data_IF_268979780335
#
_entry.id   IF_268979780335
#
_cell.length_a   1.000
_cell.length_b   1.000
_cell.length_c   1.000
_cell.angle_alpha   90.00
_cell.angle_beta   90.00
_cell.angle_gamma   90.00
#
_symmetry.space_group_name_H-M   'P 1'
#
loop_
_entity.id
_entity.type
_entity.pdbx_description
1 polymer ?
#
# COMPACT_ATOMS: atom_id res chain seq x y z
N UNK A 1 -34.20 -48.77 13.71
CA UNK A 1 -33.27 -47.95 14.54
C UNK A 1 -32.44 -47.84 13.42
N UNK A 2 -33.13 -46.19 13.46
CA UNK A 2 -31.78 -45.42 12.24
C UNK A 2 -30.67 -44.54 13.24
N UNK A 3 -29.71 -45.26 13.04
CA UNK A 3 -28.01 -44.63 13.53
C UNK A 3 -27.96 -42.70 13.09
N UNK A 4 -28.15 -41.78 14.42
CA UNK A 4 -28.07 -40.94 14.09
C UNK A 4 -26.75 -40.35 13.56
N UNK A 5 -26.38 -39.90 12.27
CA UNK A 5 -25.07 -39.46 11.89
C UNK A 5 -24.22 -38.81 12.78
N UNK A 6 -22.85 -38.76 13.13
CA UNK A 6 -22.17 -37.94 13.59
C UNK A 6 -22.24 -36.67 13.21
N UNK A 7 -23.31 -35.58 13.56
CA UNK A 7 -22.72 -34.25 12.46
C UNK A 7 -21.17 -33.70 13.38
N UNK A 8 -20.29 -33.97 12.64
CA UNK A 8 -19.20 -33.53 12.82
C UNK A 8 -19.11 -31.78 13.06
N UNK A 9 -19.09 -31.11 14.28
CA UNK A 9 -19.24 -29.99 14.56
C UNK A 9 -17.76 -29.23 14.98
N UNK A 10 -17.87 -28.05 13.91
CA UNK A 10 -16.65 -27.47 13.59
C UNK A 10 -16.14 -27.01 15.56
N UNK A 11 -15.13 -27.51 15.60
CA UNK A 11 -14.34 -27.38 17.20
C UNK A 11 -13.48 -26.14 17.21
N UNK A 12 -13.95 -25.46 17.47
CA UNK A 12 -12.73 -24.26 17.92
C UNK A 12 -12.15 -24.31 19.59
N UNK A 13 -10.95 -24.09 19.48
CA UNK A 13 -10.04 -24.56 20.30
C UNK A 13 -9.31 -23.06 21.37
N UNK A 14 -9.83 -22.73 22.03
CA UNK A 14 -9.34 -21.52 22.78
C UNK A 14 -8.41 -21.07 23.54
N UNK A 15 -6.54 -21.70 23.43
CA UNK A 15 -5.80 -21.53 24.67
C UNK A 15 -6.51 -20.82 25.91
N UNK A 16 -5.81 -21.28 27.20
CA UNK A 16 -6.04 -20.60 28.07
C UNK A 16 -5.03 -19.39 28.31
N UNK A 17 -5.51 -18.36 28.84
CA UNK A 17 -5.12 -16.88 28.80
C UNK A 17 -5.14 -15.98 27.50
N UNK A 18 -6.27 -16.69 26.55
CA UNK A 18 -6.86 -15.94 25.56
C UNK A 18 -7.26 -15.33 25.40
N UNK A 19 -7.13 -13.62 25.54
CA UNK A 19 -8.90 -12.47 25.86
C UNK A 19 -9.01 -12.40 24.26
N UNK A 20 -10.12 -11.93 24.58
CA UNK A 20 -11.25 -11.42 23.67
C UNK A 20 -11.76 -10.49 23.44
N UNK A 21 -11.97 -9.55 23.02
CA UNK A 21 -12.53 -8.11 23.07
C UNK A 21 -13.12 -8.08 21.85
N UNK A 22 -14.62 -7.26 22.09
CA UNK A 22 -15.04 -6.22 20.89
C UNK A 22 -14.84 -4.95 21.42
N UNK A 23 -14.48 -3.88 20.02
CA UNK A 23 -14.67 -2.29 20.47
C UNK A 23 -16.37 -2.04 19.97
N UNK A 24 -16.27 -1.13 20.18
CA UNK A 24 -17.44 -0.12 19.97
C UNK A 24 -18.04 -0.17 18.22
N UNK A 25 -16.83 -0.15 17.55
CA UNK A 25 -17.41 -0.20 16.12
C UNK A 25 -17.60 -1.83 15.77
N UNK A 26 -17.77 -2.88 16.93
CA UNK A 26 -17.35 -4.47 17.00
C UNK A 26 -16.66 -5.06 16.43
N UNK A 27 -15.80 -4.68 16.13
CA UNK A 27 -14.34 -5.64 15.59
C UNK A 27 -13.91 -6.06 16.62
N UNK A 28 -13.59 -6.88 16.54
CA UNK A 28 -12.53 -8.53 17.41
C UNK A 28 -11.27 -7.75 17.77
N UNK A 29 -10.79 -8.27 18.96
CA UNK A 29 -9.54 -8.10 19.58
C UNK A 29 -9.29 -9.33 19.85
N UNK A 30 -8.00 -9.71 19.34
CA UNK A 30 -7.57 -11.47 20.25
C UNK A 30 -6.13 -11.11 20.53
N UNK A 31 -5.79 -11.62 22.16
CA UNK A 31 -4.57 -11.73 22.39
C UNK A 31 -4.56 -13.04 23.15
N UNK A 32 -3.18 -13.44 22.19
CA UNK A 32 -3.09 -15.15 23.21
C UNK A 32 -1.36 -15.14 23.40
N UNK A 33 -1.24 -15.85 24.36
CA UNK A 33 0.11 -16.33 24.95
C UNK A 33 1.20 -17.27 24.02
N UNK A 34 0.54 -17.74 23.31
CA UNK A 34 0.49 -19.04 21.97
C UNK A 34 0.92 -18.97 21.08
N UNK A 35 0.97 -19.54 19.97
CA UNK A 35 0.85 -19.87 18.99
C UNK A 35 -0.67 -19.27 18.51
N UNK A 36 -1.15 -18.62 17.14
CA UNK A 36 -2.64 -18.39 16.65
C UNK A 36 -2.64 -18.68 15.21
N UNK A 37 -3.70 -19.52 15.44
CA UNK A 37 -3.94 -19.94 13.96
C UNK A 37 -5.58 -19.51 13.43
N UNK A 38 -5.65 -18.73 12.45
CA UNK A 38 -6.79 -18.05 11.98
C UNK A 38 -6.96 -18.75 10.56
N UNK A 39 -8.26 -19.48 11.10
CA UNK A 39 -9.11 -20.38 10.28
C UNK A 39 -10.40 -19.68 8.79
N UNK A 40 -10.91 -19.00 9.68
CA UNK A 40 -11.78 -18.35 9.32
C UNK A 40 -11.77 -16.52 9.19
N UNK A 41 -12.32 -16.32 7.72
CA UNK A 41 -11.96 -14.39 7.47
C UNK A 41 -12.35 -13.59 8.33
N UNK A 42 -12.13 -12.45 8.80
CA UNK A 42 -12.82 -11.72 9.49
C UNK A 42 -11.96 -10.20 9.70
N UNK A 43 -12.50 -8.96 10.56
CA UNK A 43 -12.12 -8.06 10.33
C UNK A 43 -11.70 -7.87 12.03
N UNK A 44 -10.31 -7.64 12.23
CA UNK A 44 -10.03 -7.45 13.75
C UNK A 44 -9.29 -6.12 14.06
N UNK A 45 -9.26 -5.45 15.34
CA UNK A 45 -9.03 -4.48 15.64
C UNK A 45 -7.17 -4.84 15.84
N UNK A 46 -7.57 -5.63 16.38
CA UNK A 46 -5.92 -6.08 16.85
C UNK A 46 -5.65 -7.81 17.50
N UNK A 47 -4.55 -8.22 16.71
CA UNK A 47 -4.48 -9.61 16.88
C UNK A 47 -2.96 -9.61 17.48
N UNK A 48 -2.79 -10.16 18.57
CA UNK A 48 -1.29 -10.22 19.13
C UNK A 48 -1.28 -11.51 20.12
N UNK A 49 -0.27 -12.48 19.49
CA UNK A 49 0.68 -13.19 19.71
C UNK A 49 2.08 -13.16 20.69
N UNK A 50 1.78 -13.21 22.07
CA UNK A 50 3.08 -12.68 22.68
C UNK A 50 4.39 -13.09 22.20
N UNK A 51 4.16 -14.90 22.82
CA UNK A 51 5.02 -15.08 22.53
C UNK A 51 5.02 -16.38 21.07
N UNK A 52 4.24 -16.22 20.75
CA UNK A 52 3.34 -17.28 19.68
C UNK A 52 3.92 -17.06 18.28
N UNK A 53 3.84 -17.78 17.29
CA UNK A 53 3.24 -16.88 15.96
C UNK A 53 1.95 -16.91 15.38
N UNK A 54 1.71 -16.24 14.51
CA UNK A 54 0.10 -16.33 13.91
C UNK A 54 0.17 -16.62 12.69
N UNK A 55 -0.18 -17.58 12.10
CA UNK A 55 -0.79 -18.24 11.04
C UNK A 55 -2.00 -17.81 10.40
N UNK A 56 -2.08 -17.21 9.21
CA UNK A 56 -3.28 -17.14 8.49
C UNK A 56 -2.92 -18.49 7.11
N UNK A 57 -4.49 -19.08 7.47
CA UNK A 57 -4.45 -20.35 6.39
C UNK A 57 -5.16 -19.98 5.25
N UNK A 58 -4.83 -20.59 4.37
CA UNK A 58 -5.41 -20.55 3.05
C UNK A 58 -6.71 -20.65 2.65
N UNK A 59 -7.32 -19.51 1.47
CA UNK A 59 -7.97 -19.14 1.44
C UNK A 59 -9.20 -18.26 2.66
N UNK A 60 -8.23 -18.01 3.28
CA UNK A 60 -8.59 -16.78 4.53
C UNK A 60 -8.28 -15.36 4.13
N UNK A 61 -9.25 -14.82 4.51
CA UNK A 61 -9.15 -13.30 4.41
C UNK A 61 -9.20 -12.67 5.60
N UNK A 62 -8.09 -11.47 6.12
CA UNK A 62 -8.02 -10.96 7.54
C UNK A 62 -7.70 -9.79 7.36
N UNK A 63 -8.37 -8.52 7.68
CA UNK A 63 -8.27 -7.20 7.95
C UNK A 63 -7.73 -7.21 9.09
N UNK A 64 -7.05 -6.07 9.58
CA UNK A 64 -6.74 -5.84 10.69
C UNK A 64 -6.32 -4.98 10.69
N UNK A 65 -6.79 -3.95 11.88
CA UNK A 65 -5.54 -2.66 12.48
C UNK A 65 -3.89 -3.35 12.96
N UNK A 66 -3.93 -4.04 13.51
CA UNK A 66 -2.76 -4.17 14.13
C UNK A 66 -2.32 -5.58 14.48
N UNK A 67 -1.33 -6.68 13.71
CA UNK A 67 -0.87 -7.86 14.31
C UNK A 67 0.80 -7.56 15.00
N UNK A 68 0.46 -8.27 15.76
CA UNK A 68 2.10 -8.40 16.78
C UNK A 68 2.35 -9.75 16.71
N UNK A 69 3.01 -10.61 16.26
CA UNK A 69 3.70 -11.61 16.93
C UNK A 69 5.12 -11.64 17.70
N UNK A 70 5.54 -12.56 18.57
CA UNK A 70 6.32 -12.55 19.52
C UNK A 70 7.50 -13.50 18.69
N UNK A 71 7.13 -14.60 17.26
CA UNK A 71 8.00 -14.50 16.61
C UNK A 71 7.74 -14.73 15.28
N UNK A 72 6.79 -15.47 14.88
CA UNK A 72 6.73 -15.31 13.01
C UNK A 72 5.05 -14.87 12.88
N UNK A 73 4.97 -14.11 11.47
CA UNK A 73 3.57 -14.18 10.49
C UNK A 73 3.60 -14.97 9.82
N UNK A 74 2.85 -16.11 9.29
CA UNK A 74 2.59 -16.74 8.51
C UNK A 74 1.51 -16.53 7.39
N UNK A 75 1.68 -16.15 6.08
CA UNK A 75 0.39 -15.84 5.53
C UNK A 75 0.53 -16.73 4.15
N UNK A 76 -0.63 -17.29 4.26
CA UNK A 76 -1.01 -18.66 3.31
C UNK A 76 -2.18 -17.69 2.34
N UNK A 77 -2.99 -17.05 3.05
CA UNK A 77 -4.31 -16.56 2.22
C UNK A 77 -4.00 -15.12 1.72
N UNK A 78 -4.82 -14.32 2.73
CA UNK A 78 -5.33 -12.76 2.34
C UNK A 78 -4.88 -12.00 3.64
N UNK A 79 -4.13 -11.03 3.51
CA UNK A 79 -3.44 -9.98 4.82
C UNK A 79 -3.82 -8.77 4.53
N UNK A 80 -4.70 -7.78 5.12
CA UNK A 80 -4.35 -6.53 5.28
C UNK A 80 -4.29 -6.11 6.39
N UNK A 81 -3.64 -5.76 6.67
CA UNK A 81 -2.69 -4.63 7.78
C UNK A 81 -2.37 -3.87 7.98
N UNK A 82 -2.78 -2.64 9.03
CA UNK A 82 -1.88 -0.91 8.70
C UNK A 82 -0.92 -1.09 9.77
N UNK A 83 -0.59 -2.54 10.45
CA UNK A 83 0.88 -2.69 11.45
C UNK A 83 0.65 -3.81 12.20
N UNK A 84 2.10 -4.46 11.29
CA UNK A 84 2.48 -5.87 11.24
C UNK A 84 4.00 -5.67 12.39
N UNK A 85 4.27 -6.49 13.15
CA UNK A 85 4.98 -6.59 14.26
C UNK A 85 5.16 -7.85 14.40
N UNK A 86 6.26 -8.60 13.87
CA UNK A 86 6.94 -9.79 13.69
C UNK A 86 8.70 -10.33 13.73
N UNK A 87 9.16 -10.65 14.53
CA UNK A 87 10.28 -10.77 13.97
C UNK A 87 11.06 -11.60 12.46
N UNK A 88 10.07 -12.47 12.17
CA UNK A 88 10.00 -13.10 10.83
C UNK A 88 8.05 -13.23 10.34
N UNK A 89 8.21 -12.78 8.84
CA UNK A 89 7.18 -12.54 7.84
C UNK A 89 7.38 -13.38 6.84
N UNK A 90 7.05 -14.45 6.66
CA UNK A 90 6.54 -15.70 5.59
C UNK A 90 5.49 -15.54 4.97
N UNK A 91 5.66 -15.15 3.40
CA UNK A 91 4.42 -14.90 2.90
C UNK A 91 4.35 -16.53 1.62
N UNK A 92 3.75 -17.29 1.82
CA UNK A 92 3.06 -18.73 0.89
C UNK A 92 2.95 -18.20 -0.17
N UNK A 93 3.25 -19.71 -1.40
CA UNK A 93 2.60 -19.52 -2.69
C UNK A 93 1.58 -18.98 -2.42
N UNK A 94 0.73 -18.35 -3.95
CA UNK A 94 -0.53 -17.54 -3.93
C UNK A 94 -1.02 -16.32 -3.07
N UNK A 95 -0.22 -15.98 -1.50
CA UNK A 95 -0.47 -15.77 -0.42
C UNK A 95 -0.99 -13.85 -1.12
N UNK A 96 -0.97 -13.38 -0.41
CA UNK A 96 -1.55 -11.66 -0.79
C UNK A 96 -1.08 -11.06 0.65
N UNK A 97 -0.32 -9.98 0.95
CA UNK A 97 -0.45 -9.22 1.69
C UNK A 97 0.05 -8.02 1.70
N UNK A 98 -1.32 -6.95 1.90
CA UNK A 98 -1.18 -5.44 2.00
C UNK A 98 -1.01 -4.83 3.57
N UNK A 99 0.05 -4.76 3.90
CA UNK A 99 0.75 -4.44 5.01
C UNK A 99 1.74 -3.22 5.35
N UNK A 100 1.75 -2.76 6.11
CA UNK A 100 2.44 -1.60 6.46
C UNK A 100 3.60 -2.61 7.82
N UNK A 101 4.90 -3.32 7.30
CA UNK A 101 5.74 -3.43 7.97
C UNK A 101 6.43 -2.55 9.01
N UNK A 102 6.66 -3.19 10.33
CA UNK A 102 7.00 -2.59 11.52
C UNK A 102 7.85 -3.11 12.38
N UNK A 103 9.09 -2.75 12.56
CA UNK A 103 10.42 -3.38 12.79
C UNK A 103 10.30 -4.99 12.83
N UNK A 104 10.03 -5.79 11.16
CA UNK A 104 10.28 -6.99 10.76
C UNK A 104 12.01 -6.85 10.35
N UNK A 105 12.92 -8.80 11.39
CA UNK A 105 13.85 -8.63 11.24
C UNK A 105 13.91 -9.24 9.41
N UNK A 106 13.11 -9.90 9.42
CA UNK A 106 13.09 -11.03 8.32
C UNK A 106 11.77 -11.02 7.56
N UNK A 107 12.06 -11.29 6.19
CA UNK A 107 11.32 -11.20 5.49
C UNK A 107 11.16 -12.34 4.24
N UNK A 108 10.14 -13.86 3.99
CA UNK A 108 10.49 -14.55 3.30
C UNK A 108 9.11 -14.49 2.39
N UNK A 109 9.25 -14.50 1.35
CA UNK A 109 8.48 -14.61 0.04
C UNK A 109 8.68 -15.76 -0.68
N UNK A 110 7.35 -16.07 -1.33
CA UNK A 110 7.07 -17.23 -2.18
C UNK A 110 7.20 -16.60 -3.92
N UNK A 111 7.26 -17.04 -5.17
CA UNK A 111 7.53 -17.40 -5.90
C UNK A 111 6.28 -16.37 -6.45
N UNK A 112 5.53 -16.53 -5.82
CA UNK A 112 4.01 -16.39 -6.40
C UNK A 112 2.79 -14.92 -5.54
N UNK A 113 4.18 -14.70 -4.11
CA UNK A 113 3.34 -14.33 -3.29
C UNK A 113 3.65 -12.67 -3.87
N UNK A 114 2.20 -12.00 -3.52
CA UNK A 114 2.64 -10.93 -4.18
C UNK A 114 2.43 -9.48 -2.34
N UNK A 115 3.23 -8.80 -1.91
CA UNK A 115 3.38 -8.11 -0.68
C UNK A 115 3.28 -6.70 -1.31
N UNK A 116 2.53 -5.77 -0.86
CA UNK A 116 2.15 -4.37 -0.95
C UNK A 116 2.49 -4.03 0.31
N UNK A 117 3.65 -3.08 0.11
CA UNK A 117 3.84 -2.13 1.32
C UNK A 117 3.27 -1.08 1.75
N UNK A 118 2.89 -0.13 2.79
CA UNK A 118 2.55 0.79 3.15
C UNK A 118 3.62 1.63 3.14
N UNK A 119 4.56 2.40 2.92
CA UNK A 119 5.40 3.07 3.19
C UNK A 119 5.46 4.46 3.78
N UNK A 120 5.88 4.73 5.09
CA UNK A 120 5.28 6.13 5.72
C UNK A 120 6.24 6.91 4.98
N UNK A 121 7.60 6.58 3.66
CA UNK A 121 8.12 7.89 3.44
C UNK A 121 9.28 6.94 2.67
N UNK A 122 9.72 7.88 1.39
CA UNK A 122 10.43 7.28 0.35
C UNK A 122 11.96 6.54 1.72
N UNK A 123 12.56 7.47 2.52
CA UNK A 123 13.67 7.05 2.98
C UNK A 123 13.48 5.53 3.62
N UNK A 124 12.07 5.04 4.10
CA UNK A 124 11.79 3.78 4.98
C UNK A 124 11.44 2.76 3.68
N UNK A 125 10.81 3.26 2.83
CA UNK A 125 11.44 2.24 1.35
C UNK A 125 12.48 2.05 1.05
N UNK A 126 13.36 2.85 0.89
CA UNK A 126 14.84 2.68 0.21
C UNK A 126 15.40 1.83 1.36
N UNK A 127 15.44 2.09 2.86
CA UNK A 127 15.73 1.41 3.89
C UNK A 127 15.31 -0.20 3.91
N UNK A 128 13.70 -0.22 3.56
CA UNK A 128 13.34 -1.98 3.85
C UNK A 128 13.90 -2.37 2.16
N UNK A 129 14.03 -2.10 1.30
CA UNK A 129 14.66 -2.24 -0.05
C UNK A 129 15.85 -3.07 0.11
N UNK A 130 16.33 -2.43 0.95
CA UNK A 130 18.46 -2.51 1.65
C UNK A 130 18.39 -3.44 2.36
N UNK A 131 17.12 -3.38 2.85
CA UNK A 131 17.49 -4.52 4.18
C UNK A 131 17.11 -6.09 3.56
N UNK A 132 16.04 -5.71 3.25
CA UNK A 132 15.48 -7.28 2.35
C UNK A 132 16.08 -7.30 0.46
N UNK A 133 17.18 -6.68 0.67
CA UNK A 133 18.02 -6.50 -1.07
C UNK A 133 18.53 -8.08 -0.95
N UNK A 134 19.01 -9.34 -0.60
CA UNK A 134 18.94 -10.21 -0.68
C UNK A 134 17.82 -11.37 -1.13
N UNK A 135 16.68 -11.03 -0.19
CA UNK A 135 15.48 -11.61 -0.59
C UNK A 135 14.84 -10.93 -1.54
N UNK A 136 14.93 -10.19 -2.06
CA UNK A 136 14.37 -9.15 -3.08
C UNK A 136 15.00 -10.01 -4.43
N UNK A 137 16.38 -9.92 -4.22
CA UNK A 137 17.24 -10.22 -5.86
C UNK A 137 16.71 -11.57 -6.20
N UNK A 138 16.24 -12.51 -5.19
CA UNK A 138 15.80 -13.70 -5.34
C UNK A 138 14.45 -14.13 -6.31
N UNK A 139 13.73 -13.10 -6.60
CA UNK A 139 12.53 -12.60 -7.13
C UNK A 139 12.58 -13.01 -8.37
N UNK A 140 11.78 -13.37 -9.26
CA UNK A 140 11.33 -13.17 -10.51
C UNK A 140 10.99 -11.49 -10.96
N UNK A 141 11.84 -10.77 -11.76
CA UNK A 141 11.78 -9.29 -12.02
C UNK A 141 12.04 -8.52 -10.81
N UNK A 142 12.95 -8.59 -10.36
CA UNK A 142 14.04 -8.18 -9.27
C UNK A 142 14.39 -6.89 -10.00
N UNK A 143 14.16 -5.66 -9.33
CA UNK A 143 14.77 -4.42 -9.54
C UNK A 143 16.17 -4.56 -9.43
N UNK A 144 16.70 -4.44 -10.38
CA UNK A 144 18.58 -4.44 -10.25
C UNK A 144 18.98 -3.33 -9.62
N UNK A 145 19.78 -2.82 -8.60
CA UNK A 145 19.48 -1.79 -7.56
C UNK A 145 21.20 -1.45 -7.89
N UNK A 146 22.08 -1.52 -8.48
CA UNK A 146 23.29 -1.38 -8.68
C UNK A 146 23.53 0.32 -10.03
N UNK A 147 22.65 0.53 -9.31
CA UNK A 147 22.42 2.52 -9.86
C UNK A 147 23.10 3.13 -9.22
N UNK A 148 23.44 3.38 -7.87
CA UNK A 148 24.15 4.33 -7.10
C UNK A 148 25.76 4.22 -7.04
N UNK A 149 26.11 5.04 -7.68
CA UNK A 149 27.45 5.70 -7.80
C UNK A 149 28.43 4.89 -8.16
N UNK A 150 29.29 4.84 -9.26
CA UNK A 150 30.72 4.67 -9.53
C UNK A 150 30.91 5.47 -10.75
N UNK A 151 31.47 6.58 -10.89
CA UNK A 151 32.30 7.03 -12.05
C UNK A 151 32.76 6.08 -12.95
N UNK A 152 32.34 5.65 -13.88
CA UNK A 152 32.62 4.65 -14.89
C UNK A 152 33.96 5.93 -15.91
N UNK A 153 35.21 5.98 -15.56
CA UNK A 153 36.23 6.36 -16.80
C UNK A 153 35.77 5.96 -18.01
N UNK A 154 35.24 6.77 -18.79
CA UNK A 154 34.66 6.16 -20.19
C UNK A 154 36.82 5.86 -21.05
N UNK A 155 36.84 5.34 -20.70
CA UNK A 155 37.97 4.90 -21.95
C UNK A 155 37.68 3.83 -23.41
N UNK A 156 37.80 5.27 -23.91
CA UNK A 156 37.99 5.08 -25.78
C UNK A 156 38.19 3.35 -26.20
N UNK A 157 37.41 3.00 -26.61
CA UNK A 157 37.60 2.82 -27.96
C UNK A 157 36.20 2.70 -28.48
N UNK A 158 36.07 2.24 -29.81
CA UNK A 158 35.36 1.38 -30.80
C UNK A 158 34.60 2.24 -31.54
N UNK A 159 34.63 2.64 -32.85
CA UNK A 159 33.54 3.01 -33.76
C UNK A 159 33.33 2.08 -34.91
N UNK A 160 32.26 1.93 -35.80
CA UNK A 160 31.04 2.66 -35.64
C UNK A 160 30.25 1.25 -36.37
N UNK A 161 28.60 0.94 -36.30
CA UNK A 161 27.82 0.69 -37.10
C UNK A 161 26.32 1.52 -36.75
N UNK A 162 26.07 2.20 -37.79
CA UNK A 162 24.63 2.93 -38.06
C UNK A 162 23.64 1.83 -37.35
N UNK A 163 22.55 2.14 -36.85
CA UNK A 163 20.90 1.51 -36.64
C UNK A 163 20.66 3.34 -35.95
N UNK A 164 19.62 3.59 -36.82
CA UNK A 164 18.80 5.08 -36.94
C UNK A 164 17.71 5.10 -35.55
N UNK A 165 18.38 5.83 -34.51
CA UNK A 165 17.51 6.23 -33.42
C UNK A 165 15.96 7.31 -34.23
N UNK A 166 14.84 6.68 -34.24
CA UNK A 166 13.68 7.89 -34.27
C UNK A 166 13.48 8.82 -33.31
N UNK A 167 13.98 9.96 -33.38
CA UNK A 167 14.14 10.86 -32.89
C UNK A 167 12.97 11.63 -32.37
N UNK A 168 12.30 11.25 -30.79
CA UNK A 168 10.96 11.85 -30.72
C UNK A 168 11.13 13.90 -30.92
N UNK A 169 10.85 14.13 -31.87
CA UNK A 169 10.71 15.63 -31.98
C UNK A 169 9.18 15.88 -31.29
N UNK A 170 9.50 17.16 -30.53
CA UNK A 170 8.61 18.41 -30.42
C UNK A 170 7.88 18.39 -29.09
N UNK A 171 8.10 20.21 -28.49
CA UNK A 171 7.21 20.26 -27.05
C UNK A 171 5.70 20.63 -28.21
N UNK A 172 4.68 19.85 -28.06
CA UNK A 172 3.66 19.65 -28.06
C UNK A 172 2.83 20.09 -26.73
N UNK A 173 1.53 20.63 -27.02
CA UNK A 173 0.65 20.91 -25.88
C UNK A 173 0.18 19.63 -24.90
N UNK A 174 0.28 19.55 -23.59
CA UNK A 174 0.38 18.81 -22.36
C UNK A 174 -1.10 17.96 -23.20
N UNK A 175 -1.34 16.38 -23.16
CA UNK A 175 -2.48 15.67 -23.05
C UNK A 175 -3.35 15.58 -22.45
N UNK A 176 -4.67 15.84 -22.19
CA UNK A 176 -5.34 16.18 -21.64
C UNK A 176 -5.33 15.11 -20.25
N UNK A 177 -4.71 13.42 -20.36
CA UNK A 177 -4.61 12.85 -19.25
C UNK A 177 -3.00 13.33 -18.72
N UNK A 178 -2.41 13.99 -19.05
CA UNK A 178 -1.15 15.19 -18.33
C UNK A 178 -1.27 16.07 -17.99
N UNK A 179 -2.64 17.05 -18.10
CA UNK A 179 -3.35 18.04 -17.38
C UNK A 179 -3.93 17.46 -15.64
N UNK A 180 -4.66 16.30 -16.00
CA UNK A 180 -5.01 15.45 -14.56
C UNK A 180 -3.65 15.10 -13.97
N UNK A 181 -2.52 14.48 -14.30
CA UNK A 181 -1.86 13.92 -13.45
C UNK A 181 -1.03 14.56 -12.78
N UNK A 182 -0.83 16.29 -13.75
CA UNK A 182 -0.09 17.39 -13.47
C UNK A 182 -1.08 18.07 -11.99
N UNK A 183 -2.29 18.46 -11.82
CA UNK A 183 -2.86 18.72 -11.20
C UNK A 183 -3.13 17.31 -10.32
N UNK A 184 -2.89 16.21 -9.94
CA UNK A 184 -3.44 15.63 -9.25
C UNK A 184 -1.77 15.45 -8.21
N UNK A 185 -0.67 16.22 -8.61
CA UNK A 185 0.58 15.91 -8.09
C UNK A 185 0.87 17.12 -7.34
N UNK A 186 0.18 18.22 -8.27
CA UNK A 186 0.04 19.79 -7.26
C UNK A 186 -0.56 20.10 -6.11
N UNK A 187 -2.06 18.85 -6.10
CA UNK A 187 -2.53 18.53 -4.90
C UNK A 187 -2.32 17.83 -3.78
N UNK A 188 -1.53 17.10 -4.42
CA UNK A 188 -0.51 16.12 -2.95
C UNK A 188 0.83 16.62 -2.28
N UNK A 189 1.22 17.74 -3.33
CA UNK A 189 2.67 18.98 -2.50
C UNK A 189 1.59 19.60 -1.82
N UNK A 190 0.04 20.12 -1.89
CA UNK A 190 -0.17 21.26 -1.28
C UNK A 190 -0.81 20.91 0.30
N UNK A 191 -1.54 19.07 -0.15
CA UNK A 191 -2.10 18.59 1.07
C UNK A 191 -1.35 18.20 2.31
N UNK A 192 0.15 18.35 1.47
CA UNK A 192 1.40 18.07 3.02
C UNK A 192 1.69 19.06 3.39
N UNK A 193 1.10 20.20 3.44
CA UNK A 193 1.47 21.90 3.74
C UNK A 193 0.87 22.01 5.16
N UNK A 194 1.43 21.93 6.05
CA UNK A 194 0.85 22.44 7.58
C UNK A 194 -0.09 23.69 8.01
N UNK A 195 -0.34 24.18 7.18
CA UNK A 195 -0.68 25.59 7.02
C UNK A 195 -2.79 25.91 6.61
N UNK A 196 -2.94 24.88 6.06
CA UNK A 196 -4.04 24.59 5.51
C UNK A 196 -5.16 23.98 6.09
N UNK A 197 -6.23 25.10 6.69
CA UNK A 197 -7.05 24.55 7.61
C UNK A 197 -8.47 23.75 7.44
N UNK A 198 -8.77 23.11 8.66
CA UNK A 198 -8.98 21.46 8.30
C UNK A 198 -10.49 21.41 7.01
N UNK A 199 -11.11 22.33 6.97
CA UNK A 199 -12.25 22.20 6.21
C UNK A 199 -11.71 22.74 4.45
N UNK A 200 -10.86 23.94 4.35
CA UNK A 200 -9.77 23.30 2.92
C UNK A 200 -8.94 22.19 3.04
N UNK A 201 -8.28 21.79 3.60
CA UNK A 201 -7.83 20.38 3.61
C UNK A 201 -8.88 19.35 2.87
N UNK A 202 -9.81 18.96 3.49
CA UNK A 202 -10.90 18.18 3.27
C UNK A 202 -11.37 18.62 1.85
N UNK A 203 -11.68 19.07 1.47
CA UNK A 203 -12.48 19.87 0.17
C UNK A 203 -11.24 19.24 -0.97
N UNK A 204 -9.85 19.75 -0.94
CA UNK A 204 -8.82 19.46 -1.81
C UNK A 204 -8.78 18.20 -1.71
N UNK A 205 -8.92 17.33 -0.44
CA UNK A 205 -8.55 16.10 -0.49
C UNK A 205 -9.82 15.07 -0.81
N UNK A 206 -11.02 15.58 -1.43
CA UNK A 206 -12.24 14.71 -1.78
C UNK A 206 -11.86 15.02 -3.84
N UNK A 207 -11.19 15.98 -4.15
CA UNK A 207 -10.83 16.51 -5.25
C UNK A 207 -9.35 15.44 -5.99
N UNK A 208 -8.72 15.24 -4.68
CA UNK A 208 -7.44 14.23 -5.31
C UNK A 208 -7.90 12.94 -4.99
N UNK A 209 -8.92 12.56 -4.01
CA UNK A 209 -9.26 10.99 -4.25
C UNK A 209 -10.11 11.32 -5.60
N UNK A 210 -11.46 11.61 -5.86
CA UNK A 210 -11.38 11.68 -7.29
C UNK A 210 -10.61 11.28 -8.11
N UNK A 211 -9.21 12.01 -8.02
CA UNK A 211 -8.02 12.06 -9.40
C UNK A 211 -7.43 10.79 -9.27
N UNK A 212 -7.23 9.84 -7.68
CA UNK A 212 -6.44 8.57 -7.49
C UNK A 212 -7.35 7.47 -7.76
N UNK A 213 -8.76 7.73 -7.94
CA UNK A 213 -9.57 6.39 -8.36
C UNK A 213 -9.87 6.79 -10.14
N UNK A 214 -9.28 7.78 -10.33
CA UNK A 214 -9.80 8.24 -12.13
C UNK A 214 -11.17 8.26 -12.11
N UNK A 215 -11.53 8.97 -11.40
CA UNK A 215 -12.79 9.10 -11.30
C UNK A 215 -13.58 10.62 -11.87
N UNK A 216 -13.37 10.71 -13.24
CA UNK A 216 -13.31 12.09 -13.59
C UNK A 216 -14.36 12.31 -13.66
N UNK A 217 -15.74 11.73 -13.74
CA UNK A 217 -17.07 12.54 -13.64
C UNK A 217 -17.33 12.97 -12.25
N UNK A 218 -16.87 12.00 -11.17
CA UNK A 218 -16.85 13.02 -9.94
C UNK A 218 -15.81 14.47 -9.29
N UNK A 219 -14.55 14.11 -10.21
CA UNK A 219 -13.99 15.48 -9.97
C UNK A 219 -14.10 16.48 -10.92
N UNK A 220 -15.25 16.51 -12.09
CA UNK A 220 -15.30 17.30 -12.60
C UNK A 220 -16.63 18.19 -12.45
N UNK A 221 -17.50 17.37 -11.50
CA UNK A 221 -18.49 17.99 -10.46
C UNK A 221 -18.23 18.65 -9.34
N UNK A 222 -17.32 18.42 -8.94
CA UNK A 222 -16.68 18.81 -7.46
C UNK A 222 -15.53 19.58 -7.60
N UNK A 223 -14.49 20.07 -8.25
CA UNK A 223 -13.33 20.57 -8.07
C UNK A 223 -13.71 21.92 -8.21
N UNK A 224 -14.48 22.87 -9.01
CA UNK A 224 -14.92 24.26 -8.65
C UNK A 224 -15.28 24.84 -7.44
N UNK A 225 -16.27 24.13 -6.80
CA UNK A 225 -16.72 24.65 -5.16
C UNK A 225 -15.62 23.76 -4.25
N UNK A 226 -14.95 22.99 -4.47
CA UNK A 226 -13.67 22.94 -3.55
C UNK A 226 -12.57 23.40 -3.42
N UNK A 227 -12.01 24.49 -4.70
CA UNK A 227 -11.18 25.21 -4.67
C UNK A 227 -11.80 26.38 -4.68
N UNK A 228 -12.93 27.07 -4.44
CA UNK A 228 -13.81 28.08 -4.03
C UNK A 228 -13.56 28.68 -2.52
N UNK A 229 -13.52 26.98 -1.56
CA UNK A 229 -13.24 27.20 -0.47
C UNK A 229 -12.20 27.44 -0.16
N UNK A 230 -10.97 27.88 -0.49
CA UNK A 230 -9.93 28.16 -0.10
C UNK A 230 -9.40 29.50 -0.18
N UNK A 231 -9.53 30.01 0.87
CA UNK A 231 -9.41 31.05 1.04
C UNK A 231 -8.07 32.34 0.23
N UNK A 232 -6.83 31.02 0.60
CA UNK A 232 -5.61 31.70 0.24
C UNK A 232 -4.81 30.71 -0.83
N UNK A 233 -5.07 31.20 -2.13
CA UNK A 233 -4.91 29.43 -2.47
C UNK A 233 -3.26 29.75 -3.06
N UNK A 234 -2.30 28.95 -2.61
CA UNK A 234 -0.90 28.86 -3.08
C UNK A 234 -0.58 28.75 -4.50
N UNK A 235 0.31 28.72 -4.76
CA UNK A 235 0.83 28.28 -6.08
C UNK A 235 0.78 27.04 -6.94
N UNK A 236 0.43 26.06 -5.52
CA UNK A 236 0.47 24.72 -5.94
C UNK A 236 -1.42 24.71 -6.36
N UNK A 237 -1.97 24.76 -5.71
CA UNK A 237 -3.33 25.24 -5.51
C UNK A 237 -3.23 26.10 -7.32
N UNK A 238 -3.39 26.92 -7.42
CA UNK A 238 -3.43 27.68 -8.94
C UNK A 238 -3.31 27.34 -9.85
N UNK A 239 -2.27 25.81 -9.62
CA UNK A 239 -1.25 25.21 -10.92
C UNK A 239 -2.31 24.03 -11.09
N UNK A 240 -2.82 23.79 -10.25
CA UNK A 240 -3.74 22.22 -9.56
C UNK A 240 -5.26 22.95 -10.97
N UNK A 241 -5.76 23.80 -10.13
CA UNK A 241 -6.79 24.87 -11.05
C UNK A 241 -6.56 24.95 -12.38
N UNK A 242 -5.55 25.74 -12.79
CA UNK A 242 -5.51 25.72 -14.11
C UNK A 242 -5.23 24.43 -14.56
N UNK A 243 -5.06 23.68 -14.71
CA UNK A 243 -4.49 21.89 -14.80
C UNK A 243 -5.97 21.45 -15.38
N UNK A 244 -6.95 21.39 -14.21
CA UNK A 244 -8.49 21.51 -13.50
C UNK A 244 -9.06 21.74 -14.97
N UNK A 245 -8.77 23.26 -15.30
CA UNK A 245 -9.68 24.36 -16.15
C UNK A 245 -9.09 23.64 -17.42
N UNK A 246 -8.27 23.33 -18.01
CA UNK A 246 -7.62 22.95 -19.02
C UNK A 246 -8.17 21.90 -19.75
N UNK A 247 -8.41 20.66 -18.23
CA UNK A 247 -9.09 19.84 -19.00
C UNK A 247 -10.39 19.77 -19.17
N UNK A 248 -11.41 20.31 -18.07
CA UNK A 248 -12.88 20.46 -17.83
C UNK A 248 -13.42 21.68 -18.53
N UNK A 249 -12.92 22.71 -18.95
CA UNK A 249 -13.40 23.37 -19.11
C UNK A 249 -13.22 23.74 -20.52
N UNK A 250 -12.50 22.84 -21.50
CA UNK A 250 -13.35 22.50 -22.77
C UNK A 250 -14.42 21.25 -23.13
N UNK A 251 -14.92 21.21 -22.33
CA UNK A 251 -15.96 20.05 -21.82
C UNK A 251 -17.34 20.83 -21.90
N UNK A 252 -17.21 22.13 -21.80
CA UNK A 252 -18.66 23.18 -21.30
C UNK A 252 -19.37 23.27 -22.89
#
# INVERSE_FOLDING_TARGET
MSTAGEANFPTMIIPRGTEIRVNTHGQLSIKTPGNLVIQNSGVYSEIESTNGSIRIEENVTVEAVSIRAGQACFIQGTLTAWKVHAKKITLEDRARAFIMLQESEHLELAKSARLVGNFANEKELFFMMGKFSPQLKELPGAVDMSGGSQPREISENVRPTTLKVPAVTNPGTPTEEQHLLAAQVALEKEIMRADLSGPESEALREVLFGLRERNVQRVGLTWRDAFAEVRNPSENVRNAYDHLEKYFGKVS
#
